data_IF_130469453401
#
_entry.id   IF_130469453401
#
_cell.length_a   1.000
_cell.length_b   1.000
_cell.length_c   1.000
_cell.angle_alpha   90.00
_cell.angle_beta   90.00
_cell.angle_gamma   90.00
#
_symmetry.space_group_name_H-M   'P 1'
#
loop_
_entity.id
_entity.type
_entity.pdbx_description
1 polymer ?
#
# COMPACT_ATOMS: atom_id res chain seq x y z
N UNK A 1 -0.04 13.02 -23.23
CA UNK A 1 0.82 12.60 -21.76
C UNK A 1 0.26 12.54 -21.07
N UNK A 2 0.74 11.99 -19.84
CA UNK A 2 0.02 12.27 -18.59
C UNK A 2 0.62 12.61 -17.25
N UNK A 3 0.08 13.09 -16.60
CA UNK A 3 0.96 13.90 -15.26
C UNK A 3 0.17 13.92 -14.24
N UNK A 4 0.45 14.11 -13.10
CA UNK A 4 0.04 14.16 -11.57
C UNK A 4 0.44 15.08 -11.24
N UNK A 5 -0.71 15.72 -10.26
CA UNK A 5 -0.10 17.08 -9.06
C UNK A 5 -0.75 16.24 -7.74
N UNK A 6 0.36 16.97 -6.77
CA UNK A 6 0.46 16.47 -5.74
C UNK A 6 -0.36 17.91 -4.74
N UNK A 7 -0.46 18.93 -5.03
CA UNK A 7 -0.61 20.62 -4.55
C UNK A 7 -1.40 20.89 -5.45
N UNK A 8 -2.57 20.40 -5.58
CA UNK A 8 -4.30 21.05 -5.95
C UNK A 8 -4.04 21.67 -7.64
N UNK A 9 -3.18 21.24 -8.24
CA UNK A 9 -2.96 21.55 -10.04
C UNK A 9 -1.88 22.93 -9.89
N UNK A 10 -0.97 23.28 -8.36
CA UNK A 10 -0.07 24.44 -8.65
C UNK A 10 1.13 23.79 -9.86
N UNK A 11 1.75 22.29 -9.47
CA UNK A 11 2.30 22.05 -9.95
C UNK A 11 2.35 20.55 -10.84
N UNK A 12 2.90 20.21 -12.04
CA UNK A 12 3.16 19.04 -12.41
C UNK A 12 4.24 17.66 -12.85
N UNK A 13 3.98 16.76 -12.17
CA UNK A 13 5.08 15.48 -12.33
C UNK A 13 4.46 15.38 -13.40
N UNK A 14 5.52 14.56 -14.19
CA UNK A 14 5.36 13.48 -15.56
C UNK A 14 5.45 12.20 -15.59
N UNK A 15 4.05 11.33 -15.52
CA UNK A 15 3.77 10.41 -15.32
C UNK A 15 4.80 9.10 -16.78
N UNK A 16 4.23 9.78 -17.94
CA UNK A 16 4.60 9.61 -19.35
C UNK A 16 4.48 10.87 -19.85
N UNK A 17 5.59 11.12 -21.27
CA UNK A 17 6.00 12.18 -21.93
C UNK A 17 4.94 11.85 -22.99
N UNK A 18 4.62 10.36 -23.53
CA UNK A 18 3.65 9.81 -24.56
C UNK A 18 3.01 8.64 -24.22
N UNK A 19 2.15 8.14 -25.03
CA UNK A 19 1.68 6.27 -24.73
C UNK A 19 0.46 6.56 -25.67
N UNK A 20 0.16 5.72 -26.41
CA UNK A 20 -0.99 5.22 -27.37
C UNK A 20 -2.21 5.81 -26.96
N UNK A 21 -3.10 6.13 -27.45
CA UNK A 21 -4.90 6.68 -27.12
C UNK A 21 -5.26 5.55 -27.20
N UNK A 22 -5.13 4.23 -26.25
CA UNK A 22 -5.66 2.74 -26.40
C UNK A 22 -6.53 2.48 -25.07
N UNK A 23 -6.96 3.70 -24.70
CA UNK A 23 -7.78 3.80 -23.91
C UNK A 23 -7.57 3.47 -21.98
N UNK A 24 -6.25 3.08 -21.63
CA UNK A 24 -5.23 2.60 -20.09
C UNK A 24 -4.22 2.31 -20.35
N UNK A 25 -3.80 3.22 -19.09
CA UNK A 25 -2.18 3.50 -19.03
C UNK A 25 -1.68 2.59 -17.52
N UNK A 26 -0.83 1.97 -17.13
CA UNK A 26 -1.01 0.89 -16.34
C UNK A 26 0.41 2.33 -15.55
N UNK A 27 0.24 2.48 -14.39
CA UNK A 27 0.88 3.50 -13.51
C UNK A 27 1.28 3.32 -11.99
N UNK A 28 2.72 2.96 -11.61
CA UNK A 28 3.51 2.87 -10.15
C UNK A 28 2.90 3.78 -9.61
N UNK A 29 1.87 4.33 -8.31
CA UNK A 29 1.63 5.52 -7.55
C UNK A 29 3.33 5.38 -6.87
N UNK A 30 3.58 6.72 -6.96
CA UNK A 30 4.73 7.17 -6.06
C UNK A 30 5.03 7.50 -4.66
N UNK A 31 5.37 6.90 -3.59
CA UNK A 31 4.86 6.94 -2.49
C UNK A 31 5.71 8.51 -1.70
N UNK A 32 4.86 9.52 -2.54
CA UNK A 32 4.47 11.00 -2.09
C UNK A 32 3.20 11.32 -1.66
N UNK A 33 3.37 11.20 -0.02
CA UNK A 33 1.86 11.42 0.33
C UNK A 33 0.85 12.77 0.09
N UNK A 34 -0.08 12.82 -0.53
CA UNK A 34 -0.79 13.88 -0.30
C UNK A 34 -2.17 13.83 -1.26
N UNK A 35 -2.79 14.60 0.15
CA UNK A 35 -4.61 14.65 0.21
C UNK A 35 -5.48 15.55 -1.00
N UNK A 36 -4.36 16.10 -1.87
CA UNK A 36 -4.56 17.06 -2.81
C UNK A 36 -4.11 16.67 -4.03
N UNK A 37 -4.13 15.97 -4.37
CA UNK A 37 -3.88 15.07 -5.95
C UNK A 37 -4.77 14.96 -7.20
N UNK A 38 -4.32 15.79 -7.94
CA UNK A 38 -4.95 15.50 -9.73
C UNK A 38 -4.58 14.67 -10.50
N UNK A 39 -4.60 14.18 -11.25
CA UNK A 39 -4.63 13.35 -12.59
C UNK A 39 -4.73 14.29 -13.86
N UNK A 40 -4.24 14.65 -14.82
CA UNK A 40 -4.35 15.17 -16.12
C UNK A 40 -3.51 14.49 -17.45
N UNK A 41 -5.16 14.40 -18.05
CA UNK A 41 -4.21 13.49 -19.71
C UNK A 41 -4.20 14.86 -20.60
N UNK A 42 -3.17 15.07 -21.22
CA UNK A 42 -3.37 16.23 -22.50
C UNK A 42 -2.61 14.78 -23.79
N UNK A 43 -2.85 15.86 -25.33
CA UNK A 43 -2.14 15.89 -26.21
C UNK A 43 -0.49 16.30 -26.26
N UNK A 44 0.20 15.40 -26.91
CA UNK A 44 2.01 15.91 -26.48
C UNK A 44 2.13 16.96 -26.88
N UNK A 45 1.09 18.26 -27.89
CA UNK A 45 1.34 19.21 -27.68
C UNK A 45 0.66 20.13 -26.68
N UNK A 46 0.26 19.58 -25.61
CA UNK A 46 -0.80 20.11 -24.38
C UNK A 46 -1.99 20.48 -24.69
N UNK A 47 -2.78 19.93 -26.01
CA UNK A 47 -4.19 20.64 -26.38
C UNK A 47 -4.71 19.10 -27.00
N UNK A 48 -6.17 18.67 -26.93
CA UNK A 48 -6.76 18.67 -25.94
C UNK A 48 -6.48 17.83 -24.43
N UNK A 49 -6.67 18.81 -23.24
CA UNK A 49 -6.75 18.07 -22.04
C UNK A 49 -7.35 18.08 -21.34
N UNK A 50 -7.68 17.01 -20.15
CA UNK A 50 -8.94 16.86 -19.14
C UNK A 50 -7.91 16.64 -17.99
N UNK A 51 -8.71 16.97 -17.08
CA UNK A 51 -8.44 16.95 -15.40
C UNK A 51 -9.50 16.05 -14.60
N UNK A 52 -8.92 15.40 -13.75
CA UNK A 52 -9.64 14.66 -13.29
C UNK A 52 -10.67 15.49 -12.18
N UNK A 53 -11.50 15.49 -12.05
CA UNK A 53 -13.11 16.12 -11.80
C UNK A 53 -13.22 16.48 -10.11
N UNK A 54 -12.03 15.72 -9.52
CA UNK A 54 -11.79 15.94 -7.84
C UNK A 54 -10.56 15.73 -7.37
N UNK A 55 -9.95 15.95 -6.54
CA UNK A 55 -8.65 15.78 -5.78
C UNK A 55 -9.07 13.99 -5.48
N UNK A 56 -7.90 13.39 -5.18
CA UNK A 56 -7.91 12.28 -4.62
C UNK A 56 -6.02 12.22 -4.01
N UNK A 57 -6.68 10.85 -2.56
CA UNK A 57 -5.62 11.21 -1.68
C UNK A 57 -4.20 10.25 -2.06
N UNK A 58 -3.03 10.16 -2.21
CA UNK A 58 -2.31 9.29 -2.21
C UNK A 58 -1.80 9.09 -0.87
N UNK A 59 -1.69 7.98 -0.21
CA UNK A 59 -1.44 7.91 1.00
C UNK A 59 0.37 7.49 1.23
N UNK A 60 0.80 7.46 2.04
CA UNK A 60 1.34 6.72 2.72
C UNK A 60 1.77 5.09 2.12
N UNK A 61 2.77 4.49 1.69
CA UNK A 61 3.07 3.13 1.37
C UNK A 61 3.03 2.48 2.97
N UNK A 62 2.03 1.37 3.16
CA UNK A 62 2.27 0.99 4.46
C UNK A 62 3.73 0.44 4.96
N UNK A 63 3.83 -0.36 5.79
CA UNK A 63 5.53 -1.26 5.59
C UNK A 63 4.93 -2.58 6.52
N UNK A 64 5.69 -3.45 5.32
CA UNK A 64 5.80 -5.08 5.57
C UNK A 64 6.02 -5.19 7.23
N UNK A 65 4.54 -5.97 7.61
CA UNK A 65 5.15 -6.50 9.26
C UNK A 65 4.12 -5.26 9.93
N UNK A 66 3.51 -4.08 9.90
CA UNK A 66 3.01 -3.51 10.58
C UNK A 66 1.83 -3.23 10.32
N UNK A 67 0.81 -4.13 10.83
CA UNK A 67 -0.68 -4.05 10.64
C UNK A 67 -1.75 -3.18 11.64
N UNK A 68 -0.74 -2.58 12.32
CA UNK A 68 -1.64 -1.45 13.20
C UNK A 68 -1.58 -0.13 12.74
N UNK A 69 -0.51 0.06 12.31
CA UNK A 69 -0.52 1.14 11.34
C UNK A 69 0.21 2.58 11.81
N UNK A 70 1.04 1.78 13.38
CA UNK A 70 1.93 2.56 14.51
C UNK A 70 3.22 2.68 13.97
N UNK A 71 3.44 2.16 12.50
CA UNK A 71 5.16 2.54 11.80
C UNK A 71 6.32 1.74 12.17
N UNK A 72 5.81 0.71 13.21
CA UNK A 72 6.56 -0.36 13.64
C UNK A 72 6.13 -1.56 13.32
N UNK A 73 7.49 -2.54 13.43
CA UNK A 73 7.08 -4.28 12.95
C UNK A 73 7.72 -4.56 14.13
N UNK A 74 6.86 -4.93 14.89
CA UNK A 74 7.02 -5.37 16.65
C UNK A 74 6.24 -6.32 16.87
N UNK A 75 5.96 -6.84 18.20
CA UNK A 75 5.28 -8.17 18.94
C UNK A 75 3.79 -8.24 18.70
N UNK A 76 3.63 -6.49 18.67
CA UNK A 76 2.05 -6.02 18.58
C UNK A 76 1.29 -6.58 17.23
N UNK A 77 1.81 -6.56 16.55
CA UNK A 77 1.77 -6.44 15.19
C UNK A 77 1.73 -8.03 14.84
N UNK A 78 2.68 -8.70 15.49
CA UNK A 78 2.69 -10.45 15.45
C UNK A 78 1.62 -10.80 16.31
N UNK A 79 0.77 -10.19 17.50
CA UNK A 79 0.18 -10.58 18.75
C UNK A 79 -1.67 -9.94 17.39
N UNK A 80 -1.47 -8.98 16.95
CA UNK A 80 -2.74 -8.96 15.64
C UNK A 80 -3.42 -10.27 14.94
N UNK A 81 -1.52 -10.18 14.14
CA UNK A 81 -2.24 -11.42 13.29
C UNK A 81 -2.16 -12.75 13.99
N UNK A 82 -1.55 -13.27 15.24
CA UNK A 82 -2.23 -14.44 15.68
C UNK A 82 -3.42 -14.31 16.33
N UNK A 83 -4.11 -13.22 16.92
CA UNK A 83 -5.48 -12.80 17.28
C UNK A 83 -6.32 -13.21 15.27
N UNK A 84 -6.18 -13.09 14.77
CA UNK A 84 -6.81 -13.03 13.86
C UNK A 84 -6.31 -14.24 13.07
N UNK A 85 -5.75 -15.05 12.60
CA UNK A 85 -5.74 -16.80 12.75
C UNK A 85 -6.14 -17.56 13.60
N UNK A 86 -6.59 -17.28 14.46
CA UNK A 86 -7.14 -18.15 15.75
C UNK A 86 -8.55 -17.88 15.69
N UNK A 87 -9.24 -16.66 15.19
CA UNK A 87 -10.78 -16.13 14.92
C UNK A 87 -11.14 -15.26 15.61
N UNK A 88 -10.28 -14.19 16.45
CA UNK A 88 -10.51 -13.31 17.43
C UNK A 88 -11.14 -12.48 16.30
N UNK A 89 -11.76 -11.07 17.16
CA UNK A 89 -12.45 -10.24 15.80
C UNK A 89 -11.28 -9.09 16.25
N UNK A 90 -10.74 -8.67 14.51
CA UNK A 90 -9.73 -7.83 14.88
C UNK A 90 -10.47 -7.26 13.72
N UNK A 91 -11.60 -7.09 13.11
CA UNK A 91 -11.45 -6.48 12.07
C UNK A 91 -11.42 -5.02 11.94
N UNK A 92 -11.32 -4.50 12.67
CA UNK A 92 -10.20 -2.93 12.71
C UNK A 92 -9.02 -2.41 11.96
N UNK A 93 -8.35 -3.60 12.00
CA UNK A 93 -6.87 -3.83 10.96
C UNK A 93 -6.98 -4.69 10.00
N UNK A 94 -8.09 -5.02 9.49
CA UNK A 94 -8.34 -5.69 8.45
C UNK A 94 -8.28 -4.65 7.46
N UNK A 95 -7.79 -4.98 6.12
CA UNK A 95 -7.50 -6.58 5.40
C UNK A 95 -6.43 -6.77 6.09
N UNK A 96 -4.98 -6.30 6.85
CA UNK A 96 -4.11 -6.20 7.55
C UNK A 96 -2.98 -7.05 5.82
N UNK A 97 -2.90 -6.53 4.74
CA UNK A 97 -2.24 -6.50 3.70
C UNK A 97 -0.80 -6.60 4.34
N UNK A 98 0.08 -5.90 5.06
CA UNK A 98 1.30 -5.95 5.50
C UNK A 98 1.88 -6.78 6.57
N UNK A 99 0.80 -7.33 6.84
CA UNK A 99 0.68 -8.71 7.79
C UNK A 99 1.08 -9.99 7.05
N UNK A 100 1.51 -9.92 5.68
CA UNK A 100 1.90 -11.28 4.63
C UNK A 100 3.19 -11.10 4.56
N UNK A 101 4.10 -11.39 5.35
CA UNK A 101 5.41 -11.05 5.14
C UNK A 101 6.76 -11.58 4.38
N UNK A 102 5.94 -13.17 4.24
CA UNK A 102 6.92 -14.43 3.37
C UNK A 102 6.17 -14.14 2.01
N UNK A 103 4.76 -13.57 1.65
CA UNK A 103 4.15 -13.18 0.08
C UNK A 103 3.64 -14.39 -0.10
N UNK A 104 3.31 -15.44 0.90
CA UNK A 104 2.67 -16.72 0.54
C UNK A 104 1.00 -16.48 0.20
N UNK A 105 0.41 -15.46 0.13
CA UNK A 105 -1.10 -15.01 0.10
C UNK A 105 -1.98 -15.05 1.64
N UNK A 106 -1.29 -15.27 2.66
CA UNK A 106 -1.82 -15.32 3.77
C UNK A 106 -1.22 -14.48 4.59
N UNK A 107 -2.44 -14.28 5.89
CA UNK A 107 -1.51 -13.73 7.17
C UNK A 107 -2.32 -14.68 8.48
N UNK A 108 -1.21 -15.40 8.70
CA UNK A 108 -1.23 -16.49 9.49
C UNK A 108 0.40 -16.41 10.66
N UNK A 109 -0.08 -17.85 11.37
CA UNK A 109 0.94 -17.58 12.80
C UNK A 109 2.43 -17.72 11.81
N UNK A 110 2.76 -18.04 10.76
CA UNK A 110 3.82 -18.14 10.39
C UNK A 110 4.80 -16.36 9.93
N UNK A 111 3.74 -15.72 9.20
CA UNK A 111 4.02 -14.29 9.40
C UNK A 111 4.56 -13.62 11.00
N UNK A 112 3.71 -13.69 11.62
CA UNK A 112 3.50 -13.64 13.20
C UNK A 112 5.04 -13.93 14.10
N UNK A 113 5.36 -15.48 13.69
CA UNK A 113 6.42 -15.90 13.91
C UNK A 113 7.86 -15.07 13.17
N UNK A 114 7.75 -14.71 11.95
CA UNK A 114 8.80 -13.94 10.82
C UNK A 114 8.77 -12.39 11.74
N UNK A 115 7.72 -11.94 12.04
CA UNK A 115 7.91 -10.49 12.56
C UNK A 115 8.29 -10.55 14.03
N UNK A 116 7.96 -11.49 14.88
CA UNK A 116 8.60 -11.82 16.18
C UNK A 116 10.02 -11.93 16.18
N UNK A 117 10.50 -12.65 15.13
CA UNK A 117 11.56 -12.50 15.15
C UNK A 117 12.83 -11.30 14.94
N UNK A 118 12.37 -11.04 13.85
CA UNK A 118 12.65 -9.49 13.29
C UNK A 118 12.76 -8.39 14.58
N UNK A 119 11.38 -8.70 15.39
CA UNK A 119 11.52 -8.01 16.63
C UNK A 119 12.71 -7.97 17.58
N UNK A 120 13.12 -8.83 17.52
CA UNK A 120 14.37 -9.62 18.64
C UNK A 120 15.06 -9.26 17.88
N UNK A 121 15.50 -8.68 16.83
CA UNK A 121 16.93 -8.58 16.12
C UNK A 121 17.12 -9.76 15.34
N UNK A 122 17.18 -10.73 15.39
CA UNK A 122 17.33 -12.32 14.45
C UNK A 122 17.28 -11.20 12.97
N UNK A 123 18.31 -12.10 11.88
CA UNK A 123 18.29 -11.51 10.50
C UNK A 123 17.14 -12.86 10.31
N UNK A 124 16.38 -12.20 9.66
CA UNK A 124 14.89 -12.98 8.83
C UNK A 124 15.32 -12.57 6.94
N UNK A 125 14.76 -13.23 6.17
CA UNK A 125 15.59 -13.62 4.92
C UNK A 125 13.75 -12.91 4.45
N UNK A 126 13.22 -12.21 4.92
CA UNK A 126 11.75 -11.68 4.74
C UNK A 126 11.80 -9.97 4.29
N UNK A 127 10.78 -9.07 3.45
CA UNK A 127 11.37 -7.75 3.64
C UNK A 127 10.40 -6.76 4.74
N UNK A 128 10.65 -7.77 5.96
CA UNK A 128 9.68 -6.59 7.55
C UNK A 128 10.03 -5.48 7.57
N UNK A 129 9.88 -4.54 8.01
CA UNK A 129 10.21 -2.78 7.87
C UNK A 129 10.17 -2.49 6.75
N UNK A 130 10.44 -2.87 5.21
CA UNK A 130 10.12 -2.28 4.23
C UNK A 130 8.55 -1.52 3.94
N UNK A 131 9.19 -0.56 3.15
CA UNK A 131 8.07 0.13 2.36
C UNK A 131 7.15 -0.58 1.01
N UNK A 132 6.14 -0.90 1.33
CA UNK A 132 4.69 -1.41 0.69
C UNK A 132 4.40 -2.59 1.60
N UNK A 133 3.00 -3.21 1.08
CA UNK A 133 2.21 -4.14 1.62
C UNK A 133 1.79 -5.38 0.30
N UNK A 134 1.49 -6.37 0.32
CA UNK A 134 1.16 -7.38 -0.47
C UNK A 134 -0.39 -7.28 -0.82
N UNK A 135 -0.24 -6.84 -2.24
CA UNK A 135 -1.93 -6.84 -2.78
C UNK A 135 -2.25 -7.73 -2.69
N UNK A 136 -2.64 -8.61 -2.91
CA UNK A 136 -3.07 -10.27 -2.74
C UNK A 136 -2.92 -11.55 -1.79
N UNK A 137 -3.51 -10.46 -0.67
CA UNK A 137 -3.85 -11.21 0.24
C UNK A 137 -4.90 -11.74 0.87
N UNK A 138 -5.23 -13.24 1.35
CA UNK A 138 -6.48 -13.72 1.69
C UNK A 138 -6.67 -13.35 3.24
N UNK A 139 -8.07 -12.54 3.35
CA UNK A 139 -8.34 -12.22 5.05
C UNK A 139 -8.30 -13.05 5.57
N UNK A 140 -7.43 -13.09 7.16
CA UNK A 140 -7.49 -13.82 8.09
C UNK A 140 -8.71 -14.03 8.83
N UNK A 141 -9.06 -15.33 9.30
CA UNK A 141 -10.26 -15.35 9.93
C UNK A 141 -10.79 -14.51 10.90
N UNK A 142 -10.33 -13.74 11.77
CA UNK A 142 -10.87 -12.79 12.64
C UNK A 142 -10.97 -11.13 11.66
N UNK A 143 -10.74 -11.19 10.28
CA UNK A 143 -11.27 -10.50 9.54
C UNK A 143 -13.09 -9.89 8.84
N UNK A 144 -13.79 -11.56 9.09
CA UNK A 144 -15.36 -11.63 8.69
C UNK A 144 -15.86 -11.41 10.00
N UNK A 145 -17.44 -10.95 9.89
CA UNK A 145 -17.81 -10.55 11.10
C UNK A 145 -17.79 -12.25 11.84
#
# INVERSE_FOLDING_TARGET
MLDYSIDNGLNWIGITASTPDDGTHPWTVPNTPSAACLVKVSDTDGSPFDLSNSVFTIVAAGRQGDVNGDTASNSTDALIILSCDVGLNTAQFCPMNCGDVNADGMVNSTDALIILSYDVGLNVPFPVGQSGCNSQVAPCPGCGP
#
